data_IF_674689961829
#
_entry.id   IF_674689961829
#
_cell.length_a   1.000
_cell.length_b   1.000
_cell.length_c   1.000
_cell.angle_alpha   90.00
_cell.angle_beta   90.00
_cell.angle_gamma   90.00
#
_symmetry.space_group_name_H-M   'P 1'
#
loop_
_entity.id
_entity.type
_entity.pdbx_description
1 polymer ?
#
# COMPACT_ATOMS: atom_id res chain seq x y z
N UNK A 1 5.90 0.45 28.63
CA UNK A 1 5.98 1.47 27.34
C UNK A 1 5.09 0.91 26.88
N UNK A 2 3.71 0.74 27.30
CA UNK A 2 2.30 0.18 26.26
C UNK A 2 2.79 0.23 24.72
N UNK A 3 2.83 -0.28 24.04
CA UNK A 3 2.94 0.06 22.54
C UNK A 3 1.28 -0.46 22.42
N UNK A 4 0.68 1.32 21.90
CA UNK A 4 -0.44 1.32 21.32
C UNK A 4 -1.24 0.63 20.01
N UNK A 5 -1.70 -0.28 20.15
CA UNK A 5 -2.31 -1.70 19.50
C UNK A 5 -2.95 -0.49 18.07
N UNK A 6 -2.28 -1.02 17.32
CA UNK A 6 -2.32 -0.75 15.98
C UNK A 6 -2.96 -1.90 15.51
N UNK A 7 -4.47 -1.63 15.14
CA UNK A 7 -5.27 -2.86 14.70
C UNK A 7 -5.39 -2.60 13.57
N UNK A 8 -3.84 -3.53 12.32
CA UNK A 8 -3.83 -4.16 11.32
C UNK A 8 -5.09 -4.84 11.30
N UNK A 9 -5.99 -4.14 10.19
CA UNK A 9 -7.39 -5.17 9.94
C UNK A 9 -6.75 -5.92 8.72
N UNK A 10 -6.36 -5.84 8.10
CA UNK A 10 -5.58 -6.93 7.27
C UNK A 10 -4.50 -7.12 6.94
N UNK A 11 -3.50 -8.04 7.55
CA UNK A 11 -2.33 -8.31 6.87
C UNK A 11 -2.45 -9.28 5.96
N UNK A 12 -2.83 -9.22 4.71
CA UNK A 12 -2.36 -10.44 3.92
C UNK A 12 -1.05 -10.63 4.05
N UNK A 13 -0.42 -11.19 4.52
CA UNK A 13 1.04 -11.55 4.50
C UNK A 13 1.02 -12.95 3.40
N UNK A 14 1.44 -12.57 2.26
CA UNK A 14 1.44 -13.69 0.85
C UNK A 14 1.82 -15.32 1.34
N UNK A 15 2.43 -15.48 2.06
CA UNK A 15 2.78 -16.76 2.95
C UNK A 15 1.63 -17.65 3.36
N UNK A 16 0.42 -17.15 3.95
CA UNK A 16 -0.73 -17.48 4.18
C UNK A 16 -1.92 -17.49 2.97
N UNK A 17 -1.48 -16.96 2.05
CA UNK A 17 -2.09 -17.26 0.73
C UNK A 17 -2.26 -18.74 0.25
N UNK A 18 -3.20 -18.90 -0.39
CA UNK A 18 -3.04 -20.52 -0.84
C UNK A 18 -2.70 -19.81 -2.50
N UNK A 19 -2.18 -20.74 -3.04
CA UNK A 19 -1.97 -20.81 -4.39
C UNK A 19 -3.65 -21.17 -5.43
N UNK A 20 -3.73 -20.03 -5.92
CA UNK A 20 -5.06 -20.59 -6.63
C UNK A 20 -4.94 -21.85 -7.81
N UNK A 21 -3.99 -22.37 -8.17
CA UNK A 21 -3.65 -23.49 -8.75
C UNK A 21 -3.80 -24.85 -8.52
N UNK A 22 -3.20 -24.81 -7.20
CA UNK A 22 -2.81 -26.30 -5.96
C UNK A 22 -3.31 -25.83 -4.87
N UNK A 23 -3.90 -25.24 -4.45
CA UNK A 23 -4.14 -24.86 -2.97
C UNK A 23 -3.27 -24.76 -1.79
N UNK A 24 -2.05 -25.49 -2.43
CA UNK A 24 -0.99 -25.29 -1.01
C UNK A 24 -0.82 -23.60 -0.36
N UNK A 25 -1.00 -23.62 1.06
CA UNK A 25 -0.59 -23.17 1.97
C UNK A 25 1.16 -22.45 1.67
N UNK A 26 1.38 -21.86 2.28
CA UNK A 26 3.29 -21.60 2.35
C UNK A 26 4.33 -21.95 1.16
N UNK A 27 3.87 -21.78 -0.23
CA UNK A 27 4.49 -22.22 -0.93
C UNK A 27 4.26 -21.16 -1.77
N UNK A 28 4.04 -20.02 -1.56
CA UNK A 28 4.25 -18.91 -2.45
C UNK A 28 5.07 -17.38 -2.27
N UNK A 29 6.02 -17.44 -3.31
CA UNK A 29 7.53 -16.87 -2.52
C UNK A 29 7.47 -15.95 -3.38
N UNK A 30 8.08 -14.51 -3.55
CA UNK A 30 8.20 -13.44 -4.24
C UNK A 30 9.53 -13.68 -5.26
N UNK A 31 8.87 -13.54 -6.81
CA UNK A 31 9.89 -13.70 -7.80
C UNK A 31 10.16 -12.18 -8.26
N UNK A 32 11.26 -12.60 -8.94
CA UNK A 32 11.84 -11.40 -9.94
C UNK A 32 11.38 -10.96 -10.94
N UNK A 33 11.28 -9.60 -11.48
CA UNK A 33 10.25 -9.41 -12.92
C UNK A 33 11.67 -9.66 -13.75
N UNK A 34 11.24 -10.35 -14.70
CA UNK A 34 11.85 -10.94 -15.87
C UNK A 34 12.43 -9.70 -17.22
N UNK A 35 11.74 -8.98 -17.08
CA UNK A 35 11.07 -7.72 -18.26
C UNK A 35 11.03 -6.40 -17.60
N UNK A 36 11.59 -5.37 -18.45
CA UNK A 36 11.62 -4.16 -17.85
C UNK A 36 10.10 -3.72 -17.52
N UNK A 37 9.11 -3.95 -18.60
CA UNK A 37 7.83 -3.79 -18.47
C UNK A 37 7.18 -4.04 -17.06
N UNK A 38 8.12 -5.22 -16.65
CA UNK A 38 7.11 -5.97 -15.34
C UNK A 38 7.93 -4.73 -14.06
N UNK A 39 9.22 -4.57 -14.92
CA UNK A 39 9.76 -3.78 -13.31
C UNK A 39 9.24 -3.06 -13.84
N UNK A 40 8.76 -1.69 -14.55
CA UNK A 40 8.00 -0.56 -14.48
C UNK A 40 6.88 -0.65 -13.50
N UNK A 41 5.91 -1.55 -13.66
CA UNK A 41 4.35 -1.94 -13.18
C UNK A 41 4.98 -2.27 -12.12
N UNK A 42 5.83 -3.30 -11.55
CA UNK A 42 6.20 -3.33 -10.07
C UNK A 42 6.81 -1.93 -9.28
N UNK A 43 7.40 -1.06 -9.62
CA UNK A 43 7.25 -0.18 -9.56
C UNK A 43 6.27 1.34 -9.20
N UNK A 44 5.33 1.16 -9.78
CA UNK A 44 4.06 2.45 -10.11
C UNK A 44 3.26 1.29 -9.24
N UNK A 45 3.29 0.08 -9.70
CA UNK A 45 1.51 -0.82 -9.45
C UNK A 45 2.24 -1.62 -7.63
N UNK A 46 0.86 -1.33 -6.96
CA UNK A 46 0.58 -2.29 -5.84
C UNK A 46 0.73 -3.58 -5.82
N UNK A 47 0.93 -3.69 -6.88
CA UNK A 47 1.02 -5.41 -7.37
C UNK A 47 2.48 -6.08 -7.37
N UNK A 48 2.65 -7.11 -6.53
CA UNK A 48 3.88 -7.88 -6.58
C UNK A 48 3.77 -8.99 -7.22
N UNK A 49 4.81 -9.36 -7.99
CA UNK A 49 4.55 -10.76 -8.68
C UNK A 49 4.87 -11.96 -7.35
N UNK A 50 4.63 -12.91 -7.91
CA UNK A 50 4.90 -14.53 -6.93
C UNK A 50 4.89 -15.65 -7.22
N UNK A 51 5.62 -16.69 -7.32
CA UNK A 51 5.56 -17.97 -7.52
C UNK A 51 5.30 -18.66 -6.83
N UNK A 52 4.53 -20.13 -7.11
CA UNK A 52 4.24 -21.36 -6.28
C UNK A 52 5.74 -22.11 -6.36
N UNK A 53 6.49 -22.26 -5.33
CA UNK A 53 7.09 -23.70 -5.07
C UNK A 53 6.90 -25.03 -5.96
N UNK A 54 5.29 -25.14 -5.87
CA UNK A 54 4.85 -26.32 -5.66
C UNK A 54 4.34 -26.72 -7.34
N UNK A 55 3.81 -26.04 -7.61
CA UNK A 55 2.93 -26.04 -9.08
C UNK A 55 3.66 -24.99 -10.13
N UNK A 56 4.36 -24.22 -9.84
CA UNK A 56 5.35 -23.48 -10.77
C UNK A 56 4.24 -22.54 -11.12
N UNK A 57 3.04 -22.01 -10.43
CA UNK A 57 2.50 -20.50 -11.14
C UNK A 57 2.64 -19.60 -10.97
N UNK A 58 2.38 -18.75 -11.55
CA UNK A 58 3.09 -17.26 -11.58
C UNK A 58 1.61 -16.16 -11.71
N UNK A 59 2.03 -15.30 -11.07
CA UNK A 59 0.65 -14.65 -10.74
C UNK A 59 1.24 -13.05 -9.91
N UNK A 60 0.39 -11.88 -10.01
CA UNK A 60 0.34 -11.04 -9.20
C UNK A 60 -0.61 -10.70 -8.21
N UNK A 61 -0.43 -10.70 -7.06
CA UNK A 61 -1.13 -10.28 -6.13
C UNK A 61 -1.24 -8.99 -5.00
N UNK A 62 -2.00 -8.35 -4.78
CA UNK A 62 -2.10 -7.00 -4.64
C UNK A 62 -1.34 -6.78 -3.35
N UNK A 63 -0.55 -5.90 -3.09
CA UNK A 63 0.45 -6.01 -1.35
C UNK A 63 -0.27 -4.30 -0.52
N UNK A 64 -1.70 -4.41 -1.32
CA UNK A 64 -2.20 -3.13 -0.72
C UNK A 64 -2.81 -3.14 0.95
N UNK A 65 -2.33 -3.13 1.65
CA UNK A 65 -2.19 -2.49 3.12
C UNK A 65 -3.16 -1.42 3.57
N UNK A 66 -4.72 -1.07 3.40
CA UNK A 66 -5.11 0.37 3.58
C UNK A 66 -5.64 0.05 4.78
N UNK A 67 -4.75 0.83 5.58
CA UNK A 67 -4.93 0.59 7.11
C UNK A 67 -6.28 1.89 7.37
N UNK A 68 -6.77 1.58 8.45
CA UNK A 68 -7.77 3.07 8.75
C UNK A 68 -6.82 4.07 9.70
N UNK A 69 -5.91 3.44 9.78
CA UNK A 69 -4.75 4.43 10.22
C UNK A 69 -4.67 5.72 9.15
N UNK A 70 -3.83 5.45 8.17
CA UNK A 70 -3.41 5.56 6.83
C UNK A 70 -4.82 6.47 6.51
N UNK A 71 -6.39 6.65 6.61
CA UNK A 71 -7.16 6.86 6.02
C UNK A 71 -7.02 8.21 7.32
N UNK A 72 -7.15 8.50 8.36
CA UNK A 72 -7.15 9.33 9.54
C UNK A 72 -6.02 9.87 9.20
N UNK A 73 -4.84 9.44 9.20
CA UNK A 73 -3.39 10.79 8.52
C UNK A 73 -3.42 11.71 7.35
N UNK A 74 -4.59 10.83 6.63
CA UNK A 74 -4.35 11.40 5.17
C UNK A 74 -6.05 12.82 5.50
N UNK A 75 -6.69 12.59 6.19
CA UNK A 75 -8.00 13.86 6.21
C UNK A 75 -6.95 14.63 7.23
N UNK A 76 -6.22 14.14 8.47
CA UNK A 76 -5.55 15.60 8.93
C UNK A 76 -4.44 16.19 7.94
N UNK A 77 -3.85 15.44 6.93
CA UNK A 77 -2.62 16.42 6.18
C UNK A 77 -4.03 17.19 5.26
N UNK A 78 -5.29 16.54 4.74
CA UNK A 78 -6.15 17.70 3.91
C UNK A 78 -6.41 19.08 4.92
N UNK A 79 -6.92 18.98 5.97
CA UNK A 79 -7.32 19.84 7.44
C UNK A 79 -6.42 20.62 7.46
N UNK A 80 -4.91 20.24 7.94
CA UNK A 80 -3.86 21.26 7.61
C UNK A 80 -3.62 22.12 6.35
N UNK A 81 -3.71 21.10 5.04
CA UNK A 81 -3.56 21.47 4.28
C UNK A 81 -4.18 23.11 4.15
N UNK A 82 -5.64 22.58 3.76
CA UNK A 82 -6.83 23.82 3.55
C UNK A 82 -6.64 25.15 5.04
N UNK A 83 -6.41 24.54 5.91
CA UNK A 83 -6.38 25.53 6.79
C UNK A 83 -5.22 26.24 6.80
N UNK A 84 -3.92 25.96 6.47
CA UNK A 84 -2.77 26.53 6.19
C UNK A 84 -2.87 27.56 4.38
N UNK A 85 -3.93 27.18 3.77
CA UNK A 85 -4.30 27.63 2.51
C UNK A 85 -5.03 29.05 2.90
N UNK A 86 -6.04 28.64 3.87
CA UNK A 86 -6.83 29.71 4.38
C UNK A 86 -6.28 30.69 5.31
N UNK A 87 -5.20 30.58 6.15
CA UNK A 87 -3.98 31.63 6.70
C UNK A 87 -3.79 32.45 5.58
N UNK A 88 -3.29 31.35 4.83
CA UNK A 88 -2.00 32.14 3.23
C UNK A 88 -3.15 33.78 2.36
N UNK A 89 -4.08 32.91 2.07
CA UNK A 89 -4.71 33.73 1.42
C UNK A 89 -5.51 34.75 2.12
N UNK A 90 -5.87 34.99 3.44
CA UNK A 90 -6.54 36.34 4.76
C UNK A 90 -4.79 36.73 4.58
N UNK A 91 -3.77 36.50 4.99
CA UNK A 91 -2.73 37.58 5.08
C UNK A 91 -2.28 38.27 3.69
N UNK A 92 -2.49 37.54 2.58
CA UNK A 92 -2.02 38.25 1.28
C UNK A 92 -3.08 38.92 1.24
N UNK A 93 -4.75 39.12 1.60
CA UNK A 93 -5.60 39.67 0.96
C UNK A 93 -5.23 41.12 2.40
N UNK A 94 -4.83 41.06 3.40
CA UNK A 94 -4.16 41.80 4.63
C UNK A 94 -3.10 42.97 4.26
N UNK A 95 -2.49 42.35 3.01
CA UNK A 95 -1.28 43.00 2.30
C UNK A 95 -1.08 43.43 1.29
N UNK A 96 -1.98 42.97 0.30
CA UNK A 96 -2.13 43.31 -0.67
C UNK A 96 -3.86 44.67 -1.10
N UNK A 97 -4.33 44.45 -0.14
CA UNK A 97 -5.24 45.56 0.13
C UNK A 97 -5.09 46.64 0.77
#
# INVERSE_FOLDING_TARGET
>A
MPSKSNKVLFRRDPSYARCPSCASVNTLHRSRSRNWREAVIKSISIFKVYRCNKCGWRGYLSTLVITWLSIRNLLLYIVLAMGAGLIVTQVLKRFIK
#
